data_IF_026781265781
#
_entry.id   IF_026781265781
#
_cell.length_a   1.000
_cell.length_b   1.000
_cell.length_c   1.000
_cell.angle_alpha   90.00
_cell.angle_beta   90.00
_cell.angle_gamma   90.00
#
_symmetry.space_group_name_H-M   'P 1'
#
loop_
_entity.id
_entity.type
_entity.pdbx_description
1 polymer ?
#
# COMPACT_ATOMS: atom_id res chain seq x y z
N UNK A 1 -9.20 -7.09 -3.53
CA UNK A 1 -9.11 -5.12 -3.29
C UNK A 1 -8.98 -4.25 -4.51
N UNK A 2 -10.13 -3.24 -4.16
CA UNK A 2 -10.60 -2.59 -5.39
C UNK A 2 -10.67 -1.31 -4.37
N UNK A 3 -10.38 -0.10 -4.08
CA UNK A 3 -10.10 1.23 -3.51
C UNK A 3 -9.31 2.10 -4.19
N UNK A 4 -9.87 3.40 -3.71
CA UNK A 4 -9.62 4.62 -4.20
C UNK A 4 -8.33 5.52 -2.87
N UNK A 5 -8.67 5.23 -1.83
CA UNK A 5 -8.22 5.48 -0.62
C UNK A 5 -9.20 5.52 0.09
N UNK A 6 -9.20 6.24 1.60
CA UNK A 6 -10.41 7.31 2.57
C UNK A 6 -9.28 7.15 4.02
N UNK A 7 -10.00 7.01 4.84
CA UNK A 7 -9.43 7.46 6.15
C UNK A 7 -7.95 6.76 6.73
N UNK A 8 -7.46 7.14 6.49
CA UNK A 8 -5.88 7.51 7.16
C UNK A 8 -5.62 5.79 8.71
N UNK A 9 -6.13 6.61 9.40
CA UNK A 9 -6.44 5.91 10.90
C UNK A 9 -7.16 4.63 10.65
N UNK A 10 -8.40 4.34 9.81
CA UNK A 10 -8.83 3.47 9.73
C UNK A 10 -8.47 2.44 8.90
N UNK A 11 -7.71 2.83 7.72
CA UNK A 11 -7.14 2.27 7.24
C UNK A 11 -5.60 1.70 7.31
N UNK A 12 -4.59 2.45 8.43
CA UNK A 12 -3.37 1.84 9.41
C UNK A 12 -4.12 1.00 10.26
N UNK A 13 -5.34 1.13 11.38
CA UNK A 13 -5.95 -0.08 11.65
C UNK A 13 -5.90 -1.39 11.04
N UNK A 14 -6.52 -1.00 10.01
CA UNK A 14 -7.04 -2.81 9.48
C UNK A 14 -5.78 -2.84 8.80
N UNK A 15 -5.02 -2.05 8.30
CA UNK A 15 -3.48 -2.93 7.69
C UNK A 15 -2.69 -3.53 9.01
N UNK A 16 -2.63 -2.87 10.28
CA UNK A 16 -1.94 -3.27 11.33
C UNK A 16 -2.58 -4.94 11.88
N UNK A 17 -3.93 -4.51 12.11
CA UNK A 17 -4.61 -5.67 12.32
C UNK A 17 -4.47 -6.95 11.37
N UNK A 18 -4.45 -7.01 9.73
CA UNK A 18 -3.95 -8.04 8.62
C UNK A 18 -2.51 -8.48 8.56
N UNK A 19 -1.82 -7.70 8.76
CA UNK A 19 -0.13 -7.86 9.09
C UNK A 19 -0.09 -8.64 10.47
N UNK A 20 -0.93 -8.04 11.78
CA UNK A 20 -0.79 -8.88 12.99
C UNK A 20 -1.38 -10.33 13.34
N UNK A 21 -2.11 -10.61 11.67
CA UNK A 21 -2.69 -11.90 11.82
C UNK A 21 -1.65 -12.91 11.83
N UNK A 22 -2.06 -14.39 12.61
CA UNK A 22 -1.38 -15.49 12.83
C UNK A 22 -1.28 -16.59 11.42
N UNK A 23 -2.48 -16.12 10.94
CA UNK A 23 -3.41 -17.35 10.21
C UNK A 23 -2.36 -17.25 8.65
N UNK A 24 -2.16 -17.98 7.68
CA UNK A 24 -1.82 -17.50 5.98
C UNK A 24 -3.08 -16.15 5.72
N UNK A 25 -2.44 -15.27 5.18
CA UNK A 25 -3.42 -13.93 4.48
C UNK A 25 -2.45 -13.49 3.29
N UNK A 26 -3.71 -13.79 2.12
CA UNK A 26 -2.61 -13.21 0.90
C UNK A 26 -3.85 -11.97 0.32
N UNK A 27 -3.27 -11.05 -0.38
CA UNK A 27 -4.01 -9.88 -1.12
C UNK A 27 -4.02 -9.89 -2.32
N UNK A 28 -4.88 -9.25 -2.86
CA UNK A 28 -5.26 -9.25 -4.55
C UNK A 28 -5.58 -7.94 -5.51
N UNK A 29 -4.79 -7.14 -5.58
CA UNK A 29 -5.18 -5.75 -6.00
C UNK A 29 -5.94 -6.23 -7.53
N UNK A 30 -6.93 -6.09 -7.80
CA UNK A 30 -7.88 -6.38 -8.97
C UNK A 30 -8.65 -5.08 -9.75
N UNK A 31 -7.94 -3.96 -9.37
CA UNK A 31 -8.31 -2.81 -9.42
C UNK A 31 -7.74 -1.59 -9.24
N UNK A 32 -8.39 -0.67 -8.40
CA UNK A 32 -7.38 0.47 -7.55
C UNK A 32 -6.50 -0.27 -5.93
N UNK A 33 -5.88 0.19 -5.71
CA UNK A 33 -4.88 0.12 -4.20
C UNK A 33 -4.42 1.92 -4.13
N UNK A 34 -5.21 2.32 -4.30
CA UNK A 34 -4.96 4.34 -3.91
C UNK A 34 -4.93 4.23 -2.61
N UNK A 35 -3.55 5.43 -2.63
CA UNK A 35 -3.98 6.11 -0.76
C UNK A 35 -3.64 5.13 0.15
N UNK A 36 -4.23 4.74 0.94
CA UNK A 36 -4.52 4.30 2.04
C UNK A 36 -4.33 2.91 1.93
N UNK A 37 -5.38 3.14 0.74
CA UNK A 37 -5.31 0.91 0.19
C UNK A 37 -3.73 0.61 -0.31
N UNK A 38 -2.45 1.16 0.07
CA UNK A 38 -1.47 0.90 -0.66
C UNK A 38 -0.64 -0.05 0.69
N UNK A 39 -0.89 0.68 2.45
CA UNK A 39 -1.01 0.06 3.08
C UNK A 39 -1.68 -1.25 3.16
N UNK A 40 -2.75 -1.44 3.06
CA UNK A 40 -3.52 -2.12 2.99
C UNK A 40 -3.08 -3.59 1.88
N UNK A 41 -2.17 -3.19 0.50
CA UNK A 41 -1.76 -4.47 -0.18
C UNK A 41 -0.97 -4.93 0.24
N UNK A 42 -0.16 -4.31 1.37
CA UNK A 42 1.00 -4.36 1.39
C UNK A 42 1.23 -5.63 2.77
N UNK A 43 -0.39 -5.33 3.43
CA UNK A 43 -0.26 -5.94 4.71
C UNK A 43 -0.50 -7.83 5.27
N UNK A 44 -0.79 -8.26 3.93
CA UNK A 44 -1.25 -9.59 3.68
C UNK A 44 0.18 -10.25 3.27
N UNK A 45 0.72 -11.60 4.42
CA UNK A 45 1.81 -12.99 4.39
C UNK A 45 2.36 -12.53 2.82
N UNK A 46 1.42 -12.33 1.95
CA UNK A 46 1.63 -12.67 0.83
C UNK A 46 0.67 -11.46 -0.56
N UNK A 47 1.32 -10.35 -1.14
CA UNK A 47 0.40 -9.71 -2.18
C UNK A 47 0.35 -10.03 -3.70
N UNK A 48 -0.61 -9.81 -3.75
CA UNK A 48 -0.47 -10.03 -5.72
C UNK A 48 -1.45 -8.83 -6.40
N UNK A 49 -0.72 -8.60 -7.93
CA UNK A 49 -1.83 -7.72 -8.07
C UNK A 49 -1.75 -8.16 -9.98
N UNK A 50 -2.82 -7.73 -10.35
CA UNK A 50 -3.13 -8.26 -11.95
C UNK A 50 -2.64 -6.90 -13.12
N UNK A 51 -2.10 -7.69 -14.05
CA UNK A 51 -1.12 -6.12 -14.36
C UNK A 51 -2.08 -5.02 -15.36
N UNK A 52 -3.46 -5.26 -15.20
CA UNK A 52 -4.64 -4.43 -15.35
C UNK A 52 -5.17 -3.17 -14.20
N UNK A 53 -4.56 -3.42 -12.78
CA UNK A 53 -4.54 -3.12 -11.74
C UNK A 53 -3.72 -1.79 -11.50
N UNK A 54 -4.01 -0.62 -11.00
CA UNK A 54 -3.13 0.57 -10.92
C UNK A 54 -2.95 0.62 -9.09
N UNK A 55 -2.16 0.87 -8.54
CA UNK A 55 -1.19 1.56 -7.42
C UNK A 55 -1.22 3.08 -7.14
N UNK A 56 -1.55 4.19 -6.45
CA UNK A 56 -1.14 5.56 -6.45
C UNK A 56 -0.59 5.63 -5.06
N UNK A 57 0.41 6.45 -5.07
CA UNK A 57 1.38 6.64 -3.71
C UNK A 57 1.41 7.88 -4.38
N UNK A 58 1.18 8.77 -3.16
CA UNK A 58 1.11 10.44 -3.02
C UNK A 58 1.19 10.78 -1.37
N UNK A 59 1.50 12.21 -1.63
CA UNK A 59 1.53 12.61 0.41
C UNK A 59 0.00 12.35 1.01
N UNK A 60 0.16 12.58 2.30
CA UNK A 60 -1.00 12.97 2.85
C UNK A 60 -1.56 13.77 2.70
N UNK A 61 -3.14 13.92 2.32
CA UNK A 61 -3.95 15.41 1.82
C UNK A 61 -4.93 15.36 2.93
N UNK A 62 -5.30 16.88 3.30
CA UNK A 62 -6.09 17.07 3.81
C UNK A 62 -6.68 18.27 3.39
N UNK A 63 -8.59 17.84 3.44
CA UNK A 63 -9.27 18.99 3.11
C UNK A 63 -9.88 19.71 3.91
N UNK A 64 -10.34 21.06 3.76
CA UNK A 64 -11.02 21.76 5.01
C UNK A 64 -10.01 22.74 5.15
N UNK A 65 -10.41 23.50 6.88
CA UNK A 65 -9.96 24.80 6.98
C UNK A 65 -8.03 24.41 7.74
N UNK A 66 -7.19 24.63 7.30
CA UNK A 66 -5.89 24.36 8.18
C UNK A 66 -4.84 25.53 8.71
N UNK A 67 -4.60 25.25 9.67
CA UNK A 67 -4.29 26.26 10.67
C UNK A 67 -2.57 26.61 10.01
N UNK A 68 -1.66 27.24 9.45
CA UNK A 68 -0.20 27.38 9.21
C UNK A 68 0.49 27.84 10.22
N UNK A 69 0.13 26.40 11.54
CA UNK A 69 1.17 26.54 12.31
C UNK A 69 2.33 25.01 12.33
N UNK A 70 3.24 25.39 12.90
CA UNK A 70 3.96 24.69 13.20
C UNK A 70 3.81 22.74 13.35
N UNK A 71 2.68 23.01 14.46
CA UNK A 71 2.09 21.69 15.25
C UNK A 71 1.20 21.31 13.82
N UNK A 72 1.00 21.67 12.93
CA UNK A 72 -0.08 20.72 12.12
C UNK A 72 0.77 20.47 11.21
N UNK A 73 2.37 21.08 10.71
CA UNK A 73 3.19 19.89 9.68
C UNK A 73 4.15 19.05 10.56
N UNK A 74 4.25 19.22 11.33
CA UNK A 74 5.16 18.29 12.25
C UNK A 74 3.56 16.84 12.20
N UNK A 75 2.06 16.90 12.31
CA UNK A 75 1.17 15.85 12.36
C UNK A 75 1.24 15.47 10.99
N UNK A 76 1.29 15.91 9.85
CA UNK A 76 1.42 15.61 8.43
C UNK A 76 2.51 14.77 8.76
N UNK A 77 3.62 15.47 8.55
CA UNK A 77 5.38 14.75 8.71
C UNK A 77 4.73 13.22 9.82
N UNK A 78 4.39 13.10 10.67
CA UNK A 78 4.23 12.00 11.46
C UNK A 78 3.25 11.09 11.23
N UNK A 79 2.45 11.44 10.50
CA UNK A 79 1.03 10.64 9.78
C UNK A 79 2.01 10.04 8.40
N UNK A 80 2.26 11.33 7.53
CA UNK A 80 3.06 10.12 6.81
C UNK A 80 4.13 9.45 6.81
N UNK A 81 5.17 9.75 8.12
CA UNK A 81 6.30 8.64 8.31
C UNK A 81 5.31 7.45 8.80
N UNK A 82 4.41 7.39 9.38
CA UNK A 82 3.53 6.15 9.80
C UNK A 82 3.75 5.12 8.63
N UNK A 83 2.87 5.40 7.62
CA UNK A 83 2.51 5.04 6.58
C UNK A 83 3.74 4.86 5.76
N UNK A 84 4.70 5.13 5.47
CA UNK A 84 6.11 5.28 4.95
C UNK A 84 6.91 3.48 5.44
N UNK A 85 7.18 3.92 7.01
CA UNK A 85 7.67 2.50 7.47
C UNK A 85 6.69 1.51 8.07
N UNK A 86 5.25 1.72 7.82
CA UNK A 86 4.35 0.06 7.40
C UNK A 86 4.68 -0.57 5.81
N UNK A 87 4.97 0.69 5.23
CA UNK A 87 5.02 -0.38 3.88
C UNK A 87 5.95 -0.81 3.64
N UNK A 88 7.33 0.08 3.81
CA UNK A 88 8.85 -0.25 3.93
C UNK A 88 9.06 -2.09 5.17
N UNK A 89 8.13 -2.30 6.15
CA UNK A 89 8.26 -3.14 6.65
C UNK A 89 7.06 -4.38 6.37
N UNK A 90 6.75 -4.04 5.75
CA UNK A 90 5.60 -4.97 4.77
C UNK A 90 5.56 -5.24 3.50
N UNK A 91 6.36 -4.68 2.99
CA UNK A 91 7.24 -5.17 1.65
C UNK A 91 8.67 -5.02 1.21
N UNK A 92 9.25 -5.14 -0.16
CA UNK A 92 10.37 -5.27 -0.47
C UNK A 92 10.91 -4.03 -0.62
N UNK A 93 10.07 -2.82 -1.02
CA UNK A 93 10.20 -1.64 -1.16
C UNK A 93 10.56 -0.77 0.00
N UNK A 94 12.39 0.55 -0.25
CA UNK A 94 12.97 0.52 0.53
C UNK A 94 12.01 1.76 0.96
N UNK A 95 12.04 2.29 2.51
CA UNK A 95 11.33 3.51 2.60
C UNK A 95 11.57 4.93 1.74
N UNK A 96 13.34 5.08 1.46
CA UNK A 96 13.49 6.18 0.82
C UNK A 96 12.85 5.88 -0.81
N UNK A 97 12.51 4.60 -1.21
CA UNK A 97 11.81 5.03 -3.13
C UNK A 97 10.56 5.26 -2.74
N UNK A 98 9.96 4.10 -1.84
CA UNK A 98 8.51 4.91 -0.77
C UNK A 98 8.60 6.42 -1.30
N UNK A 99 9.16 7.11 -0.42
CA UNK A 99 9.25 8.82 -0.24
C UNK A 99 9.69 9.37 -2.16
N UNK A 100 10.52 9.17 -2.80
CA UNK A 100 10.38 9.77 -4.14
C UNK A 100 9.57 9.54 -4.54
N UNK A 101 9.04 7.89 -4.81
CA UNK A 101 7.28 7.84 -5.35
C UNK A 101 6.47 8.78 -4.93
N UNK A 102 6.28 9.06 -4.06
CA UNK A 102 5.48 9.68 -2.88
C UNK A 102 5.09 11.03 -3.35
N UNK A 103 6.76 11.69 -3.38
CA UNK A 103 6.66 13.01 -3.80
C UNK A 103 7.34 13.60 -5.81
N UNK A 104 7.24 12.19 -6.14
CA UNK A 104 7.16 12.59 -7.66
C UNK A 104 6.23 13.55 -8.42
N UNK A 105 7.13 14.38 -8.67
CA UNK A 105 6.24 15.30 -9.99
C UNK A 105 6.00 15.20 -11.46
N UNK A 106 5.10 15.43 -12.04
CA UNK A 106 4.94 15.35 -13.74
C UNK A 106 4.57 14.11 -14.14
N UNK A 107 3.75 13.18 -12.88
CA UNK A 107 2.90 12.27 -13.66
C UNK A 107 1.56 12.46 -13.38
N UNK A 108 1.51 12.84 -12.00
CA UNK A 108 -0.11 13.02 -11.67
C UNK A 108 -0.64 14.74 -12.08
N UNK A 109 -1.58 14.87 -13.03
CA UNK A 109 -1.76 15.76 -13.72
C UNK A 109 -2.30 17.23 -12.34
N UNK A 110 -1.63 17.86 -12.12
CA UNK A 110 -2.28 18.99 -10.72
C UNK A 110 -1.49 18.22 -9.34
N UNK A 111 -1.30 17.32 -9.23
CA UNK A 111 -0.79 17.12 -8.48
C UNK A 111 0.71 16.34 -8.19
N UNK A 112 1.15 15.53 -6.78
CA UNK A 112 2.23 15.31 -6.12
C UNK A 112 1.90 13.73 -6.32
N UNK A 113 2.69 12.23 -6.38
CA UNK A 113 3.02 11.07 -6.32
C UNK A 113 3.20 10.35 -7.96
N UNK A 114 2.80 9.28 -7.57
CA UNK A 114 2.80 8.11 -8.52
C UNK A 114 1.82 7.16 -9.07
N UNK A 115 1.42 6.97 -9.88
CA UNK A 115 1.00 5.79 -10.48
C UNK A 115 1.75 4.52 -11.01
N UNK A 116 1.55 3.37 -10.22
CA UNK A 116 2.11 2.34 -10.26
C UNK A 116 1.40 1.35 -11.27
N UNK A 117 0.77 0.78 -12.39
CA UNK A 117 0.88 -0.35 -12.78
C UNK A 117 0.75 -1.60 -12.20
N UNK A 118 0.33 -2.80 -12.32
CA UNK A 118 0.94 -4.06 -12.07
C UNK A 118 2.11 -4.49 -12.17
N UNK A 119 2.67 -4.44 -13.48
CA UNK A 119 4.42 -4.51 -13.84
C UNK A 119 5.53 -3.68 -12.62
N UNK A 120 4.64 -2.38 -12.87
CA UNK A 120 5.51 -1.38 -12.31
C UNK A 120 5.53 -1.61 -10.91
N UNK A 121 4.59 -2.01 -9.90
CA UNK A 121 4.44 -2.26 -8.53
C UNK A 121 5.03 -3.36 -7.83
N UNK A 122 5.34 -4.30 -8.44
CA UNK A 122 5.92 -5.62 -8.46
C UNK A 122 7.57 -5.34 -8.75
N UNK A 123 8.22 -4.87 -9.90
CA UNK A 123 9.20 -4.49 -10.42
C UNK A 123 9.88 -3.52 -8.96
N UNK A 124 9.38 -2.37 -8.69
CA UNK A 124 9.43 -1.44 -7.57
C UNK A 124 9.49 -2.16 -6.10
N UNK A 125 9.30 -3.59 -5.82
CA UNK A 125 9.03 -4.62 -4.93
C UNK A 125 7.98 -3.65 -3.80
N UNK A 126 6.64 -3.26 -3.93
CA UNK A 126 5.35 -2.67 -3.22
C UNK A 126 5.23 -4.20 -3.16
N UNK A 127 4.31 -4.87 -4.36
CA UNK A 127 3.87 -5.77 -4.64
C UNK A 127 4.60 -7.49 -4.87
N UNK A 128 4.27 -8.27 -4.33
CA UNK A 128 5.60 -9.83 -4.48
C UNK A 128 5.16 -10.07 -5.64
N UNK A 129 4.00 -10.16 -6.34
CA UNK A 129 4.16 -10.84 -7.54
C UNK A 129 2.28 -10.29 -8.18
N UNK A 130 3.11 -10.63 -9.69
CA UNK A 130 1.94 -10.45 -10.33
C UNK A 130 0.87 -11.79 -10.42
N UNK A 131 -0.54 -11.42 -10.59
CA UNK A 131 -1.14 -12.97 -10.72
C UNK A 131 -2.80 -12.74 -10.69
N UNK A 132 -3.59 -13.42 -11.13
CA UNK A 132 -4.61 -13.41 -10.55
C UNK A 132 -5.37 -13.70 -9.24
N UNK A 133 -7.10 -14.86 -9.41
CA UNK A 133 -7.40 -14.84 -7.91
C UNK A 133 -6.94 -16.41 -7.93
N UNK A 134 -6.53 -17.43 -9.03
CA UNK A 134 -6.49 -18.26 -9.12
C UNK A 134 -4.77 -18.92 -8.55
N UNK A 135 -3.73 -17.69 -8.84
CA UNK A 135 -2.62 -17.40 -8.22
C UNK A 135 -2.66 -17.44 -6.69
N UNK A 136 -3.37 -16.08 -6.59
CA UNK A 136 -3.57 -16.00 -4.99
C UNK A 136 -3.99 -16.88 -4.13
N UNK A 137 -5.14 -17.57 -4.70
CA UNK A 137 -5.69 -18.79 -4.22
C UNK A 137 -4.65 -19.93 -3.91
N UNK A 138 -3.79 -20.33 -4.78
CA UNK A 138 -3.18 -21.59 -4.39
C UNK A 138 -2.14 -21.44 -4.01
N UNK A 139 -1.55 -19.91 -3.61
CA UNK A 139 -0.52 -19.35 -2.52
C UNK A 139 -1.01 -19.78 -1.27
N UNK A 140 -2.15 -19.22 -1.10
CA UNK A 140 -3.04 -19.36 0.28
C UNK A 140 -2.83 -20.69 0.66
N UNK A 141 -3.25 -21.78 -0.68
CA UNK A 141 -3.75 -23.17 0.17
C UNK A 141 -1.88 -23.91 0.26
N UNK A 142 -1.14 -23.54 -0.23
CA UNK A 142 0.07 -23.72 -0.38
C UNK A 142 0.91 -23.14 1.24
N UNK A 143 0.20 -22.07 1.43
CA UNK A 143 0.74 -21.78 3.28
C UNK A 143 -0.25 -22.46 4.12
N UNK A 144 -1.83 -22.59 4.10
CA UNK A 144 -2.16 -23.62 4.86
C UNK A 144 -1.41 -24.72 5.11
N UNK A 145 -1.60 -25.68 3.81
CA UNK A 145 -0.49 -27.04 3.79
C UNK A 145 0.80 -26.96 4.67
N UNK A 146 1.70 -26.16 4.57
CA UNK A 146 2.56 -26.10 5.38
C UNK A 146 2.50 -25.53 6.53
N UNK A 147 1.50 -25.08 7.50
CA UNK A 147 1.22 -24.81 8.90
C UNK A 147 0.93 -25.94 9.34
N UNK A 148 0.44 -26.89 8.45
CA UNK A 148 0.19 -28.51 9.07
C UNK A 148 0.55 -29.32 9.58
N UNK A 149 2.35 -28.94 8.85
CA UNK A 149 2.93 -30.06 8.92
C UNK A 149 4.29 -29.50 10.67
#
# INVERSE_FOLDING_TARGET
MNTVGGDIEAGLALAELLSGMRKPTVSLVLGGGHSIGVPLAVSAKKSFIVPSATMTVHPVRMNGLVLGVPQTLSYFDKMQERIVRFVADNSSMKSERFRELMTATGELVMDVGTVLDGEAAVKEGLIDSLGGLSDALDCLYGMITKEKR
#
